data_IF_806873661188
#
_entry.id   IF_806873661188
#
_cell.length_a   1.000
_cell.length_b   1.000
_cell.length_c   1.000
_cell.angle_alpha   90.00
_cell.angle_beta   90.00
_cell.angle_gamma   90.00
#
_symmetry.space_group_name_H-M   'P 1'
#
loop_
_entity.id
_entity.type
_entity.pdbx_description
1 polymer ?
#
# COMPACT_ATOMS: atom_id res chain seq x y z
N UNK A 1 -22.08 -46.08 53.37
CA UNK A 1 -20.41 -45.31 52.54
C UNK A 1 -20.15 -45.28 51.08
N UNK A 2 -19.97 -44.16 51.03
CA UNK A 2 -20.05 -43.26 49.93
C UNK A 2 -19.61 -41.88 49.77
N UNK A 3 -17.83 -41.62 50.41
CA UNK A 3 -17.34 -40.83 50.27
C UNK A 3 -16.46 -41.04 48.92
N UNK A 4 -16.95 -41.11 47.85
CA UNK A 4 -16.00 -40.77 46.60
C UNK A 4 -15.43 -39.74 46.80
N UNK A 5 -13.55 -39.81 46.99
CA UNK A 5 -12.65 -38.86 47.15
C UNK A 5 -13.24 -37.78 46.59
N UNK A 6 -13.61 -36.63 46.66
CA UNK A 6 -14.18 -35.29 45.96
C UNK A 6 -12.79 -34.62 45.39
N UNK A 7 -12.62 -34.54 44.26
CA UNK A 7 -11.65 -34.14 43.62
C UNK A 7 -10.51 -34.36 43.19
N UNK A 8 -9.92 -35.20 43.95
CA UNK A 8 -8.47 -35.49 43.60
C UNK A 8 -8.08 -36.31 42.75
N UNK A 9 -8.71 -36.61 41.68
CA UNK A 9 -8.43 -36.94 40.58
C UNK A 9 -8.84 -36.18 39.25
N UNK A 10 -10.18 -35.86 39.92
CA UNK A 10 -10.86 -35.09 38.33
C UNK A 10 -10.52 -33.49 37.61
N UNK A 11 -9.81 -33.35 39.30
CA UNK A 11 -9.41 -32.07 39.06
C UNK A 11 -8.32 -31.81 38.16
N UNK A 12 -7.10 -32.28 38.95
CA UNK A 12 -5.92 -32.17 38.20
C UNK A 12 -6.03 -32.73 36.46
N UNK A 13 -7.26 -33.47 36.77
CA UNK A 13 -7.50 -33.35 35.11
C UNK A 13 -7.95 -32.39 34.28
N UNK A 14 -8.58 -31.86 34.49
CA UNK A 14 -9.84 -31.00 34.18
C UNK A 14 -8.38 -29.53 33.98
N UNK A 15 -7.71 -29.54 35.07
CA UNK A 15 -6.61 -28.51 35.38
C UNK A 15 -5.96 -28.19 34.11
N UNK A 16 -5.33 -29.35 33.69
CA UNK A 16 -4.23 -30.22 32.80
C UNK A 16 -4.83 -29.28 31.35
N UNK A 17 -6.28 -29.94 31.55
CA UNK A 17 -7.14 -29.77 29.68
C UNK A 17 -6.80 -28.00 29.70
N UNK A 18 -7.41 -27.16 30.80
CA UNK A 18 -7.64 -25.93 30.55
C UNK A 18 -6.26 -25.46 30.55
N UNK A 19 -5.24 -25.50 30.96
CA UNK A 19 -3.70 -25.12 30.97
C UNK A 19 -2.97 -25.58 28.96
N UNK A 20 -4.03 -26.68 28.84
CA UNK A 20 -2.79 -27.08 27.45
C UNK A 20 -4.10 -26.54 26.14
N UNK A 21 -5.26 -26.22 26.69
CA UNK A 21 -6.49 -25.40 25.97
C UNK A 21 -7.26 -24.58 26.71
N UNK A 22 -6.28 -23.27 27.10
CA UNK A 22 -6.86 -22.01 26.79
C UNK A 22 -7.49 -21.40 26.56
N UNK A 23 -9.55 -21.44 27.09
CA UNK A 23 -10.23 -20.50 26.41
C UNK A 23 -9.97 -19.36 25.17
N UNK A 24 -10.46 -19.43 24.44
CA UNK A 24 -10.33 -18.34 23.67
C UNK A 24 -10.54 -16.90 24.31
N UNK A 25 -11.26 -16.84 25.03
CA UNK A 25 -11.09 -15.46 25.85
C UNK A 25 -10.21 -15.35 27.17
N UNK A 26 -9.39 -16.44 27.21
CA UNK A 26 -7.90 -15.87 27.67
C UNK A 26 -6.99 -15.29 27.67
N UNK A 27 -6.48 -15.96 25.86
CA UNK A 27 -5.85 -14.90 25.46
C UNK A 27 -6.09 -13.70 24.66
N UNK A 28 -5.20 -12.59 25.19
CA UNK A 28 -5.49 -11.27 24.72
C UNK A 28 -5.19 -11.06 23.21
N UNK A 29 -6.64 -10.65 22.50
CA UNK A 29 -6.16 -10.18 21.21
C UNK A 29 -4.78 -10.16 20.40
N UNK A 30 -4.17 -10.65 19.56
CA UNK A 30 -3.09 -10.58 18.94
C UNK A 30 -3.25 -8.88 17.93
N UNK A 31 -2.90 -8.20 18.66
CA UNK A 31 -2.76 -6.97 18.04
C UNK A 31 -1.43 -6.90 17.03
N UNK A 32 -2.12 -7.30 15.86
CA UNK A 32 -0.73 -7.66 15.07
C UNK A 32 0.13 -5.28 14.30
N UNK A 33 1.37 -5.18 14.46
CA UNK A 33 1.63 -3.91 13.82
C UNK A 33 0.99 -3.45 13.26
N UNK A 34 0.51 -1.46 13.20
CA UNK A 34 0.28 -1.08 11.85
C UNK A 34 1.48 -1.26 10.24
N UNK A 35 0.52 -1.30 9.09
CA UNK A 35 1.17 -1.66 8.01
C UNK A 35 1.93 -0.29 8.33
N UNK A 36 3.12 -0.05 7.86
CA UNK A 36 3.79 1.70 8.11
C UNK A 36 4.27 2.23 6.23
N UNK A 37 3.24 2.50 5.59
CA UNK A 37 4.03 2.45 3.95
C UNK A 37 4.89 3.86 3.82
N UNK A 38 6.47 3.45 3.23
CA UNK A 38 7.40 4.21 2.77
C UNK A 38 6.68 5.64 1.93
N UNK A 39 7.67 6.93 2.47
CA UNK A 39 6.85 7.75 1.27
C UNK A 39 7.85 7.55 0.40
N UNK A 40 6.91 7.63 -0.98
CA UNK A 40 7.72 7.87 -1.95
C UNK A 40 9.11 8.61 -2.53
N UNK A 41 10.18 8.09 -2.77
CA UNK A 41 11.36 8.83 -2.98
C UNK A 41 11.39 9.96 -4.57
N UNK A 42 10.84 9.44 -5.25
CA UNK A 42 11.28 9.48 -6.28
C UNK A 42 9.74 10.22 -7.67
N UNK A 43 9.96 10.73 -8.25
CA UNK A 43 8.93 11.88 -8.95
C UNK A 43 8.86 11.91 -10.47
N UNK A 44 7.98 11.41 -11.81
CA UNK A 44 8.26 11.44 -12.73
C UNK A 44 6.90 12.54 -13.39
N UNK A 45 6.73 13.21 -14.38
CA UNK A 45 5.75 13.65 -15.23
C UNK A 45 5.25 12.75 -16.60
N UNK A 46 4.07 13.18 -16.68
CA UNK A 46 3.70 12.17 -17.73
C UNK A 46 2.45 13.14 -18.48
N UNK A 47 2.72 12.98 -19.72
CA UNK A 47 1.48 14.10 -20.45
C UNK A 47 0.88 13.24 -21.58
N UNK A 48 -0.59 13.62 -21.65
CA UNK A 48 -1.34 12.98 -22.15
C UNK A 48 -1.12 13.70 -23.51
N UNK A 49 -1.50 12.74 -24.73
CA UNK A 49 -1.70 13.49 -26.10
C UNK A 49 -2.87 14.71 -26.21
N UNK A 50 -3.97 14.36 -25.67
CA UNK A 50 -5.25 13.97 -26.15
C UNK A 50 -6.17 14.38 -24.93
N UNK A 51 -6.77 15.23 -25.13
CA UNK A 51 -7.90 15.43 -23.93
C UNK A 51 -8.61 14.36 -23.31
N UNK A 52 -9.22 13.53 -24.88
CA UNK A 52 -10.03 12.33 -24.17
C UNK A 52 -9.14 11.19 -23.62
N UNK A 53 -7.56 11.28 -23.61
CA UNK A 53 -7.11 10.16 -22.95
C UNK A 53 -6.90 10.72 -21.58
N UNK A 54 -6.94 11.57 -21.19
CA UNK A 54 -6.54 12.54 -19.56
C UNK A 54 -7.42 11.68 -18.71
N UNK A 55 -8.93 11.64 -19.04
CA UNK A 55 -9.73 10.72 -18.57
C UNK A 55 -9.53 9.53 -18.06
N UNK A 56 -8.76 8.55 -19.45
CA UNK A 56 -8.39 7.55 -19.33
C UNK A 56 -7.74 6.95 -18.17
N UNK A 57 -6.35 8.09 -18.21
CA UNK A 57 -5.37 8.11 -17.50
C UNK A 57 -5.76 8.27 -15.71
N UNK A 58 -6.35 8.92 -16.03
CA UNK A 58 -6.97 9.60 -14.08
C UNK A 58 -7.68 8.10 -13.60
N UNK A 59 -8.39 7.63 -15.02
CA UNK A 59 -9.02 6.43 -14.39
C UNK A 59 -8.23 5.13 -13.80
N UNK A 60 -7.16 5.22 -14.61
CA UNK A 60 -5.84 3.84 -14.67
C UNK A 60 -4.87 4.05 -13.50
N UNK A 61 -4.94 5.41 -12.97
CA UNK A 61 -4.01 6.16 -12.03
C UNK A 61 -4.55 5.66 -10.80
N UNK A 62 -5.96 5.92 -10.80
CA UNK A 62 -6.56 5.66 -9.33
C UNK A 62 -6.36 4.56 -9.34
N UNK A 63 -6.81 3.15 -10.34
CA UNK A 63 -6.42 1.51 -10.64
C UNK A 63 -5.74 1.37 -9.47
N UNK A 64 -4.32 2.14 -10.28
CA UNK A 64 -2.77 1.56 -9.81
C UNK A 64 -2.65 2.16 -8.17
N UNK A 65 -2.63 3.12 -7.93
CA UNK A 65 -3.33 3.75 -6.35
C UNK A 65 -4.14 3.06 -5.86
N UNK A 66 -4.92 2.48 -6.05
CA UNK A 66 -5.59 0.98 -4.73
C UNK A 66 -4.85 -0.07 -5.13
N UNK A 67 -3.93 -0.65 -6.08
CA UNK A 67 -3.22 -1.83 -5.89
C UNK A 67 -2.27 -1.60 -5.35
N UNK A 68 -1.36 -0.16 -4.85
CA UNK A 68 -0.22 -0.32 -4.40
C UNK A 68 -0.17 1.19 -3.38
N UNK A 69 -0.41 1.36 -2.54
CA UNK A 69 -0.57 2.56 -1.15
C UNK A 69 0.83 3.35 -1.48
N UNK A 70 2.07 3.37 -1.75
CA UNK A 70 2.95 3.63 -1.81
C UNK A 70 3.00 4.60 -2.93
N UNK A 71 1.94 4.23 -4.30
CA UNK A 71 2.42 5.39 -5.78
C UNK A 71 1.15 6.39 -5.21
N UNK A 72 1.40 7.48 -5.30
CA UNK A 72 0.81 8.55 -5.30
C UNK A 72 1.24 9.57 -6.86
N UNK A 73 -0.34 9.82 -7.17
CA UNK A 73 -0.54 11.02 -8.12
C UNK A 73 -0.74 12.40 -7.99
N UNK A 74 -0.39 13.16 -8.46
CA UNK A 74 -0.94 14.43 -9.02
C UNK A 74 -1.12 15.63 -10.20
N UNK A 75 -2.42 15.59 -10.59
CA UNK A 75 -2.69 16.31 -11.61
C UNK A 75 -2.80 17.80 -11.58
N UNK A 76 -1.57 18.39 -12.35
CA UNK A 76 -1.88 19.92 -12.31
C UNK A 76 -2.53 20.70 -13.46
N UNK A 77 -3.47 21.19 -13.41
CA UNK A 77 -4.33 21.65 -14.32
C UNK A 77 -3.98 22.96 -14.80
N UNK A 78 -3.04 23.60 -14.38
CA UNK A 78 -2.23 24.55 -15.35
C UNK A 78 -1.03 24.29 -16.79
N UNK A 79 -0.64 22.80 -16.43
CA UNK A 79 0.12 22.73 -17.39
C UNK A 79 0.07 21.62 -18.24
N UNK A 80 -1.66 20.59 -17.69
CA UNK A 80 -1.83 19.49 -18.40
C UNK A 80 -1.00 18.22 -17.98
N UNK A 81 0.09 18.47 -17.26
CA UNK A 81 0.70 17.36 -16.80
C UNK A 81 0.48 16.59 -15.48
N UNK A 82 0.45 15.07 -15.58
CA UNK A 82 0.23 14.33 -14.07
C UNK A 82 1.46 14.02 -13.56
N UNK A 83 1.72 14.06 -12.39
CA UNK A 83 3.03 14.18 -11.55
C UNK A 83 2.75 12.60 -10.95
N UNK A 84 3.32 11.40 -11.28
CA UNK A 84 3.79 10.09 -10.60
C UNK A 84 4.42 10.17 -9.16
N UNK A 85 4.58 9.73 -8.74
CA UNK A 85 5.38 9.44 -7.75
C UNK A 85 5.68 8.22 -7.21
N UNK A 86 6.74 7.47 -6.72
CA UNK A 86 7.05 5.94 -6.07
C UNK A 86 8.02 5.67 -5.53
N UNK A 87 8.58 4.51 -4.95
CA UNK A 87 9.59 4.02 -3.88
C UNK A 87 10.75 4.49 -4.85
N UNK A 88 10.89 3.89 -6.28
CA UNK A 88 12.00 3.91 -7.06
C UNK A 88 11.80 4.04 -8.76
N UNK A 89 12.53 4.39 -9.38
CA UNK A 89 12.71 4.14 -11.05
C UNK A 89 12.16 3.09 -11.69
N UNK A 90 12.92 2.19 -11.39
CA UNK A 90 12.04 0.88 -11.66
C UNK A 90 10.56 0.59 -11.71
N UNK A 91 10.27 0.91 -10.35
CA UNK A 91 8.76 1.17 -10.34
C UNK A 91 8.22 2.10 -11.09
N UNK A 92 7.99 3.16 -11.12
CA UNK A 92 7.87 4.41 -12.02
C UNK A 92 7.75 3.96 -13.28
N UNK A 93 8.93 3.14 -13.42
CA UNK A 93 9.25 2.42 -15.12
C UNK A 93 7.87 1.45 -15.57
N UNK A 94 7.45 0.60 -14.59
CA UNK A 94 6.78 -0.83 -14.74
C UNK A 94 4.87 0.13 -14.53
N UNK A 95 4.86 0.76 -13.99
CA UNK A 95 3.55 1.36 -13.76
C UNK A 95 3.22 2.06 -14.70
N UNK A 96 4.64 2.81 -15.66
CA UNK A 96 3.90 3.68 -16.98
C UNK A 96 3.50 2.69 -18.31
N UNK A 97 4.79 1.70 -17.90
CA UNK A 97 4.20 0.03 -19.21
C UNK A 97 3.16 -0.23 -18.61
N UNK A 98 2.65 -0.72 -17.33
CA UNK A 98 1.47 -1.37 -17.33
C UNK A 98 0.69 -0.35 -17.61
N UNK A 99 0.41 0.91 -17.55
CA UNK A 99 -0.65 1.95 -17.44
C UNK A 99 -0.72 1.57 -19.76
N UNK A 100 0.32 1.79 -20.50
CA UNK A 100 0.57 1.65 -21.78
C UNK A 100 -0.02 0.14 -22.42
N UNK A 101 0.20 -0.64 -21.96
CA UNK A 101 -0.03 -1.92 -21.70
C UNK A 101 -1.62 -1.92 -21.87
N UNK A 102 -2.15 -1.92 -20.84
CA UNK A 102 -3.71 -2.04 -20.25
C UNK A 102 -4.87 -1.22 -21.07
N UNK A 103 -4.12 0.21 -21.94
CA UNK A 103 -5.29 0.98 -22.36
C UNK A 103 -4.69 1.48 -23.89
N UNK A 104 -4.33 0.44 -24.75
CA UNK A 104 -4.53 0.45 -25.78
C UNK A 104 -3.32 1.54 -26.45
N UNK A 105 -2.45 1.75 -26.17
CA UNK A 105 -0.96 2.35 -26.57
C UNK A 105 -1.62 3.80 -26.38
N UNK A 106 -2.22 4.51 -25.13
CA UNK A 106 -2.04 6.05 -24.69
C UNK A 106 -0.92 6.38 -25.27
N UNK A 107 -0.80 7.19 -26.07
CA UNK A 107 0.17 8.26 -26.54
C UNK A 107 0.86 8.76 -25.18
N UNK A 108 1.67 8.22 -23.88
CA UNK A 108 2.25 9.24 -23.56
C UNK A 108 3.72 9.36 -24.14
N UNK A 109 3.73 10.89 -23.92
CA UNK A 109 5.17 11.26 -23.97
C UNK A 109 6.13 11.13 -22.51
N UNK A 110 6.55 9.89 -22.75
CA UNK A 110 7.53 9.52 -21.50
C UNK A 110 8.71 10.51 -21.93
N UNK A 111 8.56 11.56 -21.63
CA UNK A 111 9.91 12.69 -21.85
C UNK A 111 11.21 11.84 -20.69
N UNK A 112 12.17 10.84 -21.29
CA UNK A 112 13.64 10.72 -21.04
C UNK A 112 13.80 11.92 -20.34
N UNK A 113 13.63 13.39 -20.07
CA UNK A 113 13.61 13.95 -19.08
C UNK A 113 12.98 14.38 -17.96
N UNK A 114 13.38 13.57 -17.29
CA UNK A 114 13.99 14.49 -15.47
C UNK A 114 14.43 13.91 -14.46
N UNK A 115 15.02 13.44 -15.16
CA UNK A 115 16.87 12.69 -14.13
C UNK A 115 17.04 13.90 -13.05
N UNK A 116 15.61 14.56 -12.61
CA UNK A 116 16.11 16.26 -11.93
C UNK A 116 15.14 16.22 -10.93
N UNK A 117 14.90 15.38 -10.17
CA UNK A 117 14.42 15.58 -8.89
C UNK A 117 15.25 15.50 -7.96
N UNK A 118 16.16 15.93 -8.10
CA UNK A 118 17.25 15.58 -7.08
C UNK A 118 16.80 16.55 -6.21
N UNK A 119 15.50 17.19 -5.48
CA UNK A 119 15.40 18.06 -4.88
C UNK A 119 13.68 17.77 -3.59
N UNK A 120 14.18 16.80 -3.02
CA UNK A 120 13.31 16.44 -1.65
C UNK A 120 14.42 16.22 -0.74
N UNK A 121 15.54 16.62 -0.69
CA UNK A 121 16.37 17.51 0.36
C UNK A 121 15.83 18.85 0.82
N UNK A 122 14.68 18.55 1.37
CA UNK A 122 14.29 20.25 1.97
C UNK A 122 12.83 20.24 2.01
N UNK A 123 12.13 19.15 2.76
CA UNK A 123 10.56 19.60 2.99
C UNK A 123 10.75 18.93 4.17
N UNK A 124 11.37 19.29 5.25
CA UNK A 124 11.28 19.27 6.96
C UNK A 124 10.76 20.54 6.96
N UNK A 125 10.17 20.87 7.47
CA UNK A 125 9.39 22.19 7.70
C UNK A 125 8.04 22.85 6.70
N UNK A 126 6.65 23.12 7.41
CA UNK A 126 5.41 23.94 7.03
C UNK A 126 4.57 22.60 7.19
N UNK A 127 3.83 21.58 8.16
CA UNK A 127 2.69 22.49 8.92
C UNK A 127 2.59 21.14 9.62
#
# INVERSE_FOLDING_TARGET
CGSALRGKGVRPLLDAIIAYLPSPLDIPPVLFESIHFSEPVLSMAIESKTKADQDKLDDALAKLAEEDPTFKFYNNQETGQVLISGMGELHLEVMAERILRRYDNLPINGSETTLKAKLARGASSLA
#
